data_IF_229632937865
#
_entry.id   IF_229632937865
#
_cell.length_a   1.000
_cell.length_b   1.000
_cell.length_c   1.000
_cell.angle_alpha   90.00
_cell.angle_beta   90.00
_cell.angle_gamma   90.00
#
_symmetry.space_group_name_H-M   'P 1'
#
loop_
_entity.id
_entity.type
_entity.pdbx_description
1 polymer ?
#
# COMPACT_ATOMS: atom_id res chain seq x y z
N UNK A 1 -23.45 -21.31 13.78
CA UNK A 1 -22.38 -20.13 13.32
C UNK A 1 -21.27 -20.72 13.79
N UNK A 2 -20.40 -21.03 12.70
CA UNK A 2 -19.03 -22.20 13.19
C UNK A 2 -17.83 -21.00 13.76
N UNK A 3 -17.70 -21.11 14.87
CA UNK A 3 -16.40 -20.32 15.58
C UNK A 3 -15.02 -20.27 14.58
N UNK A 4 -14.86 -19.13 13.87
CA UNK A 4 -13.93 -19.77 12.91
C UNK A 4 -12.23 -19.37 13.76
N UNK A 5 -12.57 -19.09 14.93
CA UNK A 5 -11.34 -19.05 15.48
C UNK A 5 -10.63 -20.68 16.45
N UNK A 6 -11.55 -21.58 16.54
CA UNK A 6 -11.63 -23.11 16.78
C UNK A 6 -11.10 -23.76 15.91
N UNK A 7 -11.13 -22.85 14.37
CA UNK A 7 -10.15 -24.30 13.17
C UNK A 7 -9.13 -23.92 12.95
N UNK A 8 -8.37 -25.13 12.94
CA UNK A 8 -6.64 -25.29 12.73
C UNK A 8 -6.59 -24.85 11.51
N UNK A 9 -6.34 -23.88 10.88
CA UNK A 9 -5.96 -23.97 10.27
C UNK A 9 -4.04 -24.27 9.81
N UNK A 10 -3.83 -25.08 8.36
CA UNK A 10 -2.45 -25.30 8.57
C UNK A 10 -1.62 -24.26 7.39
N UNK A 11 -1.40 -23.18 7.95
CA UNK A 11 -0.57 -21.73 7.27
C UNK A 11 0.26 -22.03 6.36
N UNK A 12 0.29 -23.01 5.63
CA UNK A 12 1.42 -23.64 4.32
C UNK A 12 1.82 -22.71 3.48
N UNK A 13 1.55 -21.63 3.34
CA UNK A 13 1.74 -20.66 2.15
C UNK A 13 3.04 -19.68 1.84
N UNK A 14 3.40 -19.54 3.36
CA UNK A 14 4.64 -18.97 3.24
C UNK A 14 6.05 -19.57 2.77
N UNK A 15 6.24 -20.45 2.34
CA UNK A 15 7.27 -21.32 2.26
C UNK A 15 8.54 -20.79 1.30
N UNK A 16 8.23 -19.49 0.51
CA UNK A 16 8.90 -18.50 -0.07
C UNK A 16 9.87 -17.57 0.86
N UNK A 17 9.21 -17.25 1.64
CA UNK A 17 9.89 -16.08 2.93
C UNK A 17 10.69 -16.85 4.08
N UNK A 18 10.68 -18.11 4.30
CA UNK A 18 11.43 -18.74 5.26
C UNK A 18 12.97 -18.51 4.78
N UNK A 19 13.54 -17.91 5.34
CA UNK A 19 15.00 -19.02 5.26
C UNK A 19 15.05 -20.27 5.12
N UNK A 20 15.71 -20.60 4.47
CA UNK A 20 15.92 -22.22 4.26
C UNK A 20 17.15 -22.66 5.68
N UNK A 21 15.77 -23.37 6.42
CA UNK A 21 16.48 -23.35 7.57
C UNK A 21 16.62 -25.07 7.71
N UNK A 22 18.22 -24.99 6.79
CA UNK A 22 18.72 -26.08 7.22
C UNK A 22 18.52 -27.23 8.36
N UNK A 23 17.88 -28.13 8.24
CA UNK A 23 18.44 -29.28 8.94
C UNK A 23 17.88 -29.26 10.45
N UNK A 24 17.08 -30.00 10.97
CA UNK A 24 16.60 -31.21 12.11
C UNK A 24 16.50 -30.05 13.56
N UNK A 25 15.15 -29.76 13.33
CA UNK A 25 14.30 -29.67 14.33
C UNK A 25 13.07 -30.35 14.66
N UNK A 26 13.04 -31.43 15.61
CA UNK A 26 11.50 -32.16 15.55
C UNK A 26 10.35 -32.05 16.53
N UNK A 27 10.20 -30.22 16.69
CA UNK A 27 9.84 -29.27 17.29
C UNK A 27 8.38 -28.97 16.59
N UNK A 28 7.36 -30.01 16.12
CA UNK A 28 5.86 -29.81 15.77
C UNK A 28 5.01 -28.99 16.79
N UNK A 29 5.48 -28.51 17.80
CA UNK A 29 4.97 -27.52 18.62
C UNK A 29 4.76 -26.24 18.38
N UNK A 30 6.02 -25.65 17.77
CA UNK A 30 6.44 -24.39 17.46
C UNK A 30 5.65 -23.55 16.77
N UNK A 31 5.28 -24.48 15.96
CA UNK A 31 3.80 -24.21 14.78
C UNK A 31 2.62 -24.14 15.43
N UNK A 32 2.20 -24.28 16.57
CA UNK A 32 0.72 -24.29 16.88
C UNK A 32 0.42 -22.97 17.41
N UNK A 33 1.54 -22.06 17.57
CA UNK A 33 0.93 -20.83 18.27
C UNK A 33 1.27 -19.35 17.36
N UNK A 34 1.54 -20.18 16.09
CA UNK A 34 2.06 -19.07 15.31
C UNK A 34 0.92 -17.69 14.64
N UNK A 35 0.62 -16.80 15.34
CA UNK A 35 0.41 -15.66 14.74
C UNK A 35 -0.27 -15.00 13.66
N UNK A 36 -1.35 -15.59 13.09
CA UNK A 36 -1.47 -15.62 11.49
C UNK A 36 -1.47 -14.11 10.73
N UNK A 37 -0.67 -14.39 10.03
CA UNK A 37 0.11 -12.87 9.07
C UNK A 37 -1.00 -12.11 8.65
N UNK A 38 -1.11 -10.98 9.15
CA UNK A 38 -2.17 -10.23 8.56
C UNK A 38 -2.36 -9.86 7.28
N UNK A 39 -1.60 -10.45 6.16
CA UNK A 39 -1.50 -10.04 4.72
C UNK A 39 -2.34 -11.51 4.37
N UNK A 40 -2.26 -12.65 5.24
CA UNK A 40 -2.60 -13.74 4.92
C UNK A 40 -3.45 -14.54 3.48
N UNK A 41 -4.23 -13.23 3.25
CA UNK A 41 -5.57 -13.65 2.52
C UNK A 41 -4.80 -13.56 1.34
N UNK A 42 -3.75 -11.71 1.00
CA UNK A 42 -3.44 -11.23 -0.02
C UNK A 42 -2.95 -12.25 -1.74
N UNK A 43 -2.57 -12.96 -1.11
CA UNK A 43 -1.69 -14.17 -2.56
C UNK A 43 -2.93 -15.02 -3.17
N UNK A 44 -4.53 -15.26 -2.07
CA UNK A 44 -5.26 -16.16 -2.75
C UNK A 44 -6.28 -15.22 -3.80
N UNK A 45 -6.30 -13.96 -3.13
CA UNK A 45 -7.76 -13.14 -3.55
C UNK A 45 -6.85 -12.82 -5.03
N UNK A 46 -5.68 -12.66 -5.38
CA UNK A 46 -4.45 -12.53 -6.20
C UNK A 46 -5.15 -12.91 -7.41
N UNK A 47 -5.64 -14.48 -7.14
CA UNK A 47 -5.88 -15.02 -8.22
C UNK A 47 -7.81 -15.00 -8.71
N UNK A 48 -8.00 -14.56 -7.76
CA UNK A 48 -9.68 -13.90 -8.49
C UNK A 48 -9.68 -12.76 -9.41
N UNK A 49 -10.73 -13.07 -10.29
CA UNK A 49 -10.51 -12.18 -11.58
C UNK A 49 -11.24 -10.49 -10.91
N UNK A 50 -10.71 -9.81 -11.56
CA UNK A 50 -11.23 -8.25 -11.24
C UNK A 50 -12.87 -8.05 -10.39
N UNK A 51 -13.98 -8.96 -11.07
CA UNK A 51 -15.22 -8.94 -10.39
C UNK A 51 -15.13 -8.97 -9.27
N UNK A 52 -15.00 -10.88 -9.26
CA UNK A 52 -14.74 -11.30 -7.72
C UNK A 52 -14.32 -10.92 -6.52
N UNK A 53 -12.64 -10.29 -7.18
CA UNK A 53 -11.79 -9.16 -6.28
C UNK A 53 -12.57 -8.21 -5.86
N UNK A 54 -13.51 -7.62 -6.90
CA UNK A 54 -13.82 -6.08 -6.40
C UNK A 54 -15.13 -6.42 -4.99
N UNK A 55 -15.81 -7.48 -5.21
CA UNK A 55 -16.66 -8.11 -4.74
C UNK A 55 -15.96 -8.14 -3.00
N UNK A 56 -15.48 -9.34 -2.98
CA UNK A 56 -14.67 -9.39 -1.68
C UNK A 56 -14.38 -8.15 -0.72
N UNK A 57 -13.13 -7.05 -2.01
CA UNK A 57 -12.62 -6.55 -1.01
C UNK A 57 -13.83 -5.28 -0.90
N UNK A 58 -14.97 -5.03 -1.73
CA UNK A 58 -15.75 -4.21 -1.07
C UNK A 58 -16.60 -4.64 0.63
N UNK A 59 -16.82 -6.44 0.77
CA UNK A 59 -17.28 -6.76 1.98
C UNK A 59 -16.47 -6.66 2.96
N UNK A 60 -14.88 -6.73 2.70
CA UNK A 60 -14.28 -6.30 3.88
C UNK A 60 -13.97 -5.18 4.30
N UNK A 61 -14.07 -4.03 3.07
CA UNK A 61 -14.12 -2.33 3.65
C UNK A 61 -15.40 -2.38 4.88
N UNK A 62 -16.63 -2.95 4.00
CA UNK A 62 -17.78 -2.74 4.89
C UNK A 62 -17.90 -3.31 6.24
N UNK A 63 -17.12 -4.60 6.73
CA UNK A 63 -17.31 -4.64 7.65
C UNK A 63 -16.24 -4.74 8.65
N UNK A 64 -15.40 -3.48 7.91
CA UNK A 64 -14.42 -2.45 8.83
C UNK A 64 -13.26 -3.36 9.78
N UNK A 65 -13.07 -4.32 9.72
CA UNK A 65 -12.60 -5.32 10.17
C UNK A 65 -11.21 -5.74 10.11
N UNK A 66 -10.53 -4.62 8.85
CA UNK A 66 -9.01 -4.61 8.77
C UNK A 66 -8.52 -3.51 8.48
N UNK A 67 -6.87 -3.49 8.35
CA UNK A 67 -6.92 -1.52 8.63
C UNK A 67 -6.30 -1.18 7.07
N UNK A 68 -7.00 0.17 6.77
CA UNK A 68 -6.45 0.28 5.13
C UNK A 68 -5.31 -0.09 4.70
N UNK A 69 -3.74 0.28 5.42
CA UNK A 69 -2.77 -0.63 4.91
C UNK A 69 -2.62 -1.90 4.47
N UNK A 70 -3.62 -2.87 5.11
CA UNK A 70 -3.42 -4.08 4.93
C UNK A 70 -4.44 -4.43 3.56
N UNK A 71 -5.38 -3.51 3.51
CA UNK A 71 -6.37 -3.25 2.24
C UNK A 71 -5.36 -2.72 1.19
N UNK A 72 -4.67 -1.44 1.34
CA UNK A 72 -3.99 -1.21 0.53
C UNK A 72 -2.14 -1.57 -0.03
N UNK A 73 -2.30 -2.92 0.76
CA UNK A 73 -1.46 -3.94 0.27
C UNK A 73 -1.86 -4.97 -0.56
N UNK A 74 -2.87 -5.25 0.02
CA UNK A 74 -3.58 -6.12 -1.15
C UNK A 74 -4.16 -5.88 -2.37
N UNK A 75 -4.62 -4.31 -2.59
CA UNK A 75 -4.81 -3.86 -3.75
C UNK A 75 -3.66 -4.06 -4.33
N UNK A 76 -2.60 -3.08 -3.69
CA UNK A 76 -0.96 -3.46 -4.39
C UNK A 76 -0.71 -4.33 -5.20
N UNK A 77 -0.57 -5.65 -4.33
CA UNK A 77 -0.16 -6.91 -5.00
C UNK A 77 -0.89 -7.88 -5.80
N UNK A 78 -1.92 -7.43 -5.93
CA UNK A 78 -3.44 -7.14 -7.24
C UNK A 78 -2.49 -6.77 -8.32
N UNK A 79 -2.51 -4.98 -8.06
CA UNK A 79 -2.41 -4.51 -9.19
C UNK A 79 -0.57 -5.45 -10.04
N UNK A 80 -0.07 -5.62 -8.88
CA UNK A 80 1.13 -6.14 -9.50
C UNK A 80 1.20 -7.03 -10.52
N UNK A 81 0.14 -8.48 -9.86
CA UNK A 81 0.06 -9.16 -10.69
C UNK A 81 -0.62 -9.47 -11.85
N UNK A 82 -1.81 -8.48 -11.99
CA UNK A 82 -2.62 -8.69 -12.95
C UNK A 82 -2.38 -7.55 -13.95
N UNK A 83 -1.80 -6.41 -13.91
CA UNK A 83 -1.63 -5.37 -14.43
C UNK A 83 -0.19 -5.58 -15.22
N UNK A 84 -0.10 -6.58 -16.57
CA UNK A 84 1.31 -6.21 -17.46
C UNK A 84 2.17 -5.23 -16.90
N UNK A 85 3.28 -5.37 -17.40
CA UNK A 85 4.58 -3.83 -17.43
C UNK A 85 4.25 -3.04 -16.42
N UNK A 86 3.41 -3.03 -15.54
CA UNK A 86 3.03 -2.05 -14.29
C UNK A 86 3.83 -1.73 -13.13
N UNK A 87 5.33 -2.74 -12.93
CA UNK A 87 6.03 -2.89 -12.03
C UNK A 87 7.04 -2.28 -12.36
N UNK A 88 7.33 -2.11 -13.72
CA UNK A 88 8.54 -1.55 -14.65
C UNK A 88 7.88 -0.16 -15.45
N UNK A 89 6.36 0.35 -14.79
CA UNK A 89 6.39 1.35 -15.35
C UNK A 89 6.16 1.48 -16.67
N UNK A 90 6.18 0.05 -17.57
CA UNK A 90 6.04 0.26 -18.98
C UNK A 90 4.69 -0.54 -19.63
N UNK A 91 3.65 0.09 -19.74
CA UNK A 91 2.10 -0.58 -19.70
C UNK A 91 2.32 -1.02 -21.06
N UNK A 92 2.03 -2.20 -21.04
CA UNK A 92 2.02 -3.66 -21.98
C UNK A 92 0.78 -3.96 -21.79
N UNK A 93 -0.02 -4.09 -23.21
CA UNK A 93 -2.14 -4.56 -23.19
C UNK A 93 -2.00 -5.08 -24.16
N UNK A 94 -2.46 -6.45 -23.61
CA UNK A 94 -3.03 -6.96 -24.92
C UNK A 94 -4.39 -6.97 -25.11
N UNK A 95 -4.96 -6.37 -23.90
CA UNK A 95 -6.40 -6.41 -23.61
C UNK A 95 -6.98 -5.25 -23.09
N UNK A 96 -6.62 -3.98 -24.19
CA UNK A 96 -7.00 -2.05 -23.34
C UNK A 96 -8.19 -2.08 -22.21
N UNK A 97 -9.47 -3.21 -22.68
CA UNK A 97 -10.64 -3.34 -22.09
C UNK A 97 -10.29 -3.60 -20.52
N UNK A 98 -10.13 -4.91 -20.49
CA UNK A 98 -9.60 -5.59 -19.18
C UNK A 98 -8.56 -4.43 -18.36
N UNK A 99 -7.44 -4.45 -18.73
CA UNK A 99 -6.58 -3.41 -18.19
C UNK A 99 -6.88 -2.57 -17.62
N UNK A 100 -7.96 -1.61 -18.19
CA UNK A 100 -8.89 -0.46 -18.12
C UNK A 100 -9.83 -0.94 -17.17
N UNK A 101 -10.60 -1.84 -17.00
CA UNK A 101 -11.29 -2.01 -16.18
C UNK A 101 -10.82 -2.67 -14.74
N UNK A 102 -9.91 -3.24 -14.88
CA UNK A 102 -8.75 -3.63 -13.83
C UNK A 102 -8.13 -2.07 -12.94
N UNK A 103 -7.66 -1.20 -13.57
CA UNK A 103 -7.11 0.15 -12.96
C UNK A 103 -8.17 0.80 -12.38
N UNK A 104 -9.17 1.07 -12.85
CA UNK A 104 -10.67 1.83 -12.95
C UNK A 104 -11.13 0.98 -11.17
N UNK A 105 -11.37 -0.13 -11.50
CA UNK A 105 -11.43 -1.04 -9.89
C UNK A 105 -10.49 -1.10 -8.81
N UNK A 106 -8.89 -0.92 -9.09
CA UNK A 106 -8.19 -0.60 -8.42
C UNK A 106 -8.06 0.71 -7.75
N UNK A 107 -8.41 1.55 -8.33
CA UNK A 107 -8.73 3.45 -7.44
C UNK A 107 -10.07 3.45 -6.87
N UNK A 108 -11.15 2.76 -7.45
CA UNK A 108 -12.18 2.85 -6.65
C UNK A 108 -12.35 2.25 -5.49
N UNK A 109 -11.50 1.05 -5.29
CA UNK A 109 -11.38 0.07 -4.25
C UNK A 109 -10.18 0.97 -3.04
N UNK A 110 -9.32 1.89 -3.44
CA UNK A 110 -8.53 2.53 -2.99
C UNK A 110 -8.70 3.40 -1.04
N UNK A 111 -8.46 2.83 -0.26
CA UNK A 111 -8.39 3.39 0.92
C UNK A 111 -8.12 4.79 0.95
N UNK A 112 -9.16 5.82 1.98
CA UNK A 112 -9.17 7.24 1.89
C UNK A 112 -7.80 7.69 2.79
N UNK A 113 -7.50 6.73 3.57
CA UNK A 113 -6.90 7.05 4.60
C UNK A 113 -5.23 7.07 4.01
N UNK A 114 -5.30 8.49 4.44
CA UNK A 114 -3.52 8.72 3.73
C UNK A 114 -2.29 7.54 4.50
N UNK A 115 -1.19 7.14 3.71
CA UNK A 115 -0.05 5.84 4.05
C UNK A 115 -0.98 4.64 3.70
N UNK A 116 -2.39 4.42 3.00
CA UNK A 116 -2.93 3.16 3.04
C UNK A 116 -1.78 2.65 1.79
N UNK A 117 -1.27 3.19 1.14
CA UNK A 117 -0.48 2.36 0.13
C UNK A 117 0.89 3.66 -0.28
N UNK A 118 2.00 3.22 -0.65
CA UNK A 118 3.07 3.97 -1.20
C UNK A 118 2.82 5.26 -2.23
N UNK A 119 3.29 6.16 -2.02
CA UNK A 119 3.38 7.25 -3.11
C UNK A 119 3.71 6.79 -4.27
N UNK A 120 4.95 6.20 -4.79
CA UNK A 120 5.09 5.37 -6.13
C UNK A 120 4.44 4.78 -6.47
N UNK A 121 3.29 3.75 -5.48
CA UNK A 121 2.56 3.06 -6.14
C UNK A 121 1.43 4.04 -6.61
N UNK A 122 0.73 4.96 -5.90
CA UNK A 122 -0.46 5.97 -6.54
C UNK A 122 0.56 6.65 -7.64
N UNK A 123 1.74 7.03 -7.80
CA UNK A 123 2.12 7.70 -9.22
C UNK A 123 2.08 6.94 -10.10
N UNK A 124 2.58 5.36 -10.17
CA UNK A 124 2.25 4.23 -11.00
C UNK A 124 0.44 4.05 -11.47
N UNK A 125 0.00 4.24 -10.67
CA UNK A 125 -1.62 4.15 -10.82
C UNK A 125 -1.93 5.11 -11.67
N UNK A 126 -1.90 6.15 -11.32
CA UNK A 126 -2.00 7.63 -11.93
C UNK A 126 -1.84 7.44 -13.81
N UNK A 127 -0.31 7.24 -13.50
CA UNK A 127 0.24 7.27 -15.20
C UNK A 127 -0.62 5.99 -15.89
N UNK A 128 -0.72 4.44 -15.67
CA UNK A 128 -1.80 3.86 -15.71
C UNK A 128 -3.32 4.24 -15.98
N UNK A 129 -3.84 4.97 -15.38
CA UNK A 129 -5.13 5.62 -15.41
C UNK A 129 -4.96 6.68 -16.27
N UNK A 130 -4.04 7.44 -16.93
CA UNK A 130 -4.04 8.29 -17.64
C UNK A 130 -3.60 7.81 -19.13
N UNK A 131 -2.76 6.63 -19.06
CA UNK A 131 -2.96 5.92 -20.47
C UNK A 131 -4.12 5.11 -20.79
N UNK A 132 -4.46 4.69 -20.35
CA UNK A 132 -6.11 3.67 -20.48
C UNK A 132 -7.44 4.98 -20.56
N UNK A 133 -7.06 6.42 -20.62
CA UNK A 133 -8.20 7.08 -20.60
C UNK A 133 -9.15 7.28 -19.58
N UNK A 134 -8.74 6.98 -18.17
CA UNK A 134 -9.88 6.78 -17.10
C UNK A 134 -10.64 8.29 -17.09
N UNK A 135 -11.84 8.86 -16.72
CA UNK A 135 -12.42 10.05 -17.19
C UNK A 135 -11.55 11.03 -15.36
N UNK A 136 -12.37 12.02 -16.11
CA UNK A 136 -11.12 13.26 -15.51
C UNK A 136 -11.65 13.07 -13.45
N UNK A 137 -12.50 12.94 -13.37
CA UNK A 137 -12.75 12.42 -11.57
C UNK A 137 -12.42 11.50 -11.28
N UNK A 138 -11.46 10.76 -12.21
CA UNK A 138 -10.88 9.56 -11.56
C UNK A 138 -9.74 9.90 -11.25
N UNK A 139 -9.00 10.49 -11.77
CA UNK A 139 -7.82 10.80 -12.42
C UNK A 139 -7.92 11.63 -10.93
N UNK A 140 -8.58 13.01 -10.70
CA UNK A 140 -8.57 13.82 -10.01
C UNK A 140 -8.54 13.16 -8.40
N UNK A 141 -9.47 12.37 -8.40
CA UNK A 141 -9.02 11.46 -7.07
C UNK A 141 -7.68 10.75 -6.69
N UNK A 142 -6.66 10.50 -7.60
CA UNK A 142 -5.48 10.12 -7.26
C UNK A 142 -4.62 11.18 -7.07
N UNK A 143 -5.01 12.18 -8.13
CA UNK A 143 -4.10 13.43 -7.97
C UNK A 143 -4.17 14.06 -6.82
N UNK A 144 -5.19 14.30 -5.98
CA UNK A 144 -5.69 14.71 -4.56
C UNK A 144 -4.97 13.93 -3.30
N UNK A 145 -5.03 12.55 -3.78
CA UNK A 145 -4.40 11.42 -2.58
C UNK A 145 -3.24 11.73 -2.94
N UNK A 146 -2.33 11.75 -4.05
CA UNK A 146 -0.95 12.24 -4.59
C UNK A 146 -0.51 13.22 -3.54
N UNK A 147 -0.78 14.81 -4.03
CA UNK A 147 -0.41 15.84 -2.72
C UNK A 147 -1.01 15.52 -1.56
N UNK A 148 -1.71 15.49 -0.94
CA UNK A 148 -1.93 15.16 0.28
C UNK A 148 -0.73 13.86 0.85
N UNK A 149 -0.45 13.17 0.12
CA UNK A 149 0.59 12.27 0.56
C UNK A 149 2.51 12.96 1.04
N UNK A 150 2.47 13.82 -0.16
CA UNK A 150 3.37 15.35 -0.23
C UNK A 150 3.81 16.06 0.35
N UNK A 151 2.69 16.80 0.60
CA UNK A 151 2.32 17.80 1.47
C UNK A 151 2.95 17.43 3.20
N UNK A 152 2.99 16.45 3.50
CA UNK A 152 3.73 15.83 5.07
C UNK A 152 4.59 15.29 4.80
N UNK A 153 5.46 15.34 3.45
CA UNK A 153 6.66 15.01 3.88
C UNK A 153 7.69 16.16 3.20
N UNK A 154 6.81 17.40 3.05
CA UNK A 154 6.97 18.65 2.70
C UNK A 154 6.93 19.63 4.31
N UNK A 155 5.96 19.61 4.52
CA UNK A 155 5.87 20.81 6.26
C UNK A 155 7.20 20.06 7.08
N UNK A 156 7.04 18.93 7.21
CA UNK A 156 8.47 18.57 8.28
C UNK A 156 10.10 18.75 7.56
N UNK A 157 9.79 18.54 6.48
CA UNK A 157 11.51 18.78 5.78
C UNK A 157 11.70 20.53 5.32
N UNK A 158 10.50 21.37 5.48
CA UNK A 158 10.42 22.49 5.13
C UNK A 158 10.54 23.29 6.40
N UNK A 159 10.64 22.59 7.52
CA UNK A 159 10.65 22.84 8.98
C UNK A 159 12.32 23.00 8.84
N UNK A 160 13.13 23.70 7.86
CA UNK A 160 14.50 24.28 7.95
C UNK A 160 14.23 24.97 9.35
N UNK A 161 14.51 24.05 10.26
CA UNK A 161 14.85 25.90 11.40
C UNK A 161 15.12 26.72 11.11
N UNK A 162 14.36 27.85 10.98
CA UNK A 162 14.77 29.08 10.93
C UNK A 162 14.96 29.68 12.15
N UNK A 163 16.12 29.75 12.71
CA UNK A 163 16.89 29.79 13.72
C UNK A 163 16.16 30.46 14.92
N UNK A 164 16.17 30.32 15.69
CA UNK A 164 15.33 30.74 17.49
C UNK A 164 16.73 31.07 17.67
N UNK A 165 16.41 32.52 17.49
CA UNK A 165 16.58 33.37 18.68
C UNK A 165 18.31 33.56 19.10
N UNK A 166 18.92 34.02 19.04
CA UNK A 166 19.14 35.32 19.94
C UNK A 166 20.00 34.87 20.74
N UNK A 167 21.77 34.91 20.38
CA UNK A 167 22.91 35.87 21.66
C UNK A 167 23.66 36.70 20.52
N UNK A 168 22.74 37.77 19.76
CA UNK A 168 23.70 39.02 19.94
C UNK A 168 24.33 39.66 20.95
N UNK A 169 25.36 39.22 21.33
CA UNK A 169 26.28 39.67 21.94
C UNK A 169 27.07 40.90 21.46
N UNK A 170 26.53 42.14 21.81
CA UNK A 170 27.01 43.24 21.73
C UNK A 170 28.40 43.10 22.40
N UNK A 171 29.57 43.09 21.76
CA UNK A 171 30.74 43.62 21.59
C UNK A 171 31.27 44.87 21.89
N UNK A 172 30.63 45.68 23.21
CA UNK A 172 30.73 46.95 23.34
C UNK A 172 32.39 46.92 24.11
N UNK A 173 32.88 46.90 23.59
CA UNK A 173 34.65 47.59 23.99
C UNK A 173 35.32 47.89 23.12
N UNK A 174 34.76 49.14 22.38
CA UNK A 174 35.08 50.05 21.86
C UNK A 174 35.56 51.51 21.88
N UNK A 175 35.71 52.21 23.20
CA UNK A 175 35.44 53.16 23.57
C UNK A 175 36.24 53.52 24.53
N UNK A 176 37.56 53.94 23.98
CA UNK A 176 38.54 54.96 24.80
C UNK A 176 39.33 55.82 23.97
N UNK A 177 39.65 56.57 23.90
CA UNK A 177 40.63 57.98 23.44
C UNK A 177 41.88 57.47 22.34
#
# INVERSE_FOLDING_TARGET
CVDVSKVNWSYSYNRRKLPEENGNDPNFNGLRNRLVPKDWWVEDLCELEIGLYKRVLITIQTKGTLSDEVIGEGLKAYAYRRLPGFSKGMIQCGDAAKYRSTVDTIVCLLPAERGSVPCNFLLKLLKAAIYVDLGDAIKGQLIRRIGQQLEEASVNDLLIHAGEGENMMYDVDAVKK
#
